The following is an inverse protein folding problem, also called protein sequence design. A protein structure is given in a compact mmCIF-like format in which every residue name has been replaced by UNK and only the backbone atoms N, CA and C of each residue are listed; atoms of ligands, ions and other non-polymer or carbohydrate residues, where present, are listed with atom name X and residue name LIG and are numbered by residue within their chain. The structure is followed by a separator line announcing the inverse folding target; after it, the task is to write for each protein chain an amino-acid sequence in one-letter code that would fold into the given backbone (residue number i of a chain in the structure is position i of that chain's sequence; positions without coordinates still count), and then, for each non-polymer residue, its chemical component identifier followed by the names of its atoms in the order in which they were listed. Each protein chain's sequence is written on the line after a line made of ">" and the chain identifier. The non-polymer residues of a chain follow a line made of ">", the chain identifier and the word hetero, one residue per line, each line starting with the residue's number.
data_IF_073074354632
#
_entry.id   IF_073074354632
#
_cell.length_a   1.000
_cell.length_b   1.000
_cell.length_c   1.000
_cell.angle_alpha   90.00
_cell.angle_beta   90.00
_cell.angle_gamma   90.00
#
_symmetry.space_group_name_H-M   'P 1'
#
loop_
_entity.id
_entity.type
_entity.pdbx_description
1 polymer ?
#
# COMPACT_ATOMS: atom_id res chain seq x y z
N UNK A 1 -15.12 -25.87 13.73
CA UNK A 1 -14.89 -24.68 12.98
C UNK A 1 -16.93 -24.25 12.50
N UNK A 2 -17.24 -23.29 13.08
CA UNK A 2 -18.44 -23.38 12.60
C UNK A 2 -19.36 -23.04 11.52
N UNK A 3 -20.40 -23.11 11.74
CA UNK A 3 -21.20 -23.36 10.45
C UNK A 3 -20.93 -22.58 8.92
N UNK A 4 -20.52 -20.86 9.67
CA UNK A 4 -20.40 -20.32 8.36
C UNK A 4 -19.12 -20.21 7.73
N UNK A 5 -17.98 -20.73 8.96
CA UNK A 5 -16.62 -21.48 7.94
C UNK A 5 -16.70 -22.38 6.96
N UNK A 6 -18.17 -23.46 6.88
CA UNK A 6 -17.94 -24.16 6.11
C UNK A 6 -18.65 -23.80 5.00
N UNK A 7 -19.76 -22.95 4.79
CA UNK A 7 -20.57 -22.53 3.83
C UNK A 7 -19.02 -21.45 3.03
N UNK A 8 -18.89 -20.99 3.75
CA UNK A 8 -17.55 -19.98 3.03
C UNK A 8 -16.79 -21.04 2.40
N UNK A 9 -15.87 -22.14 2.75
CA UNK A 9 -15.29 -23.15 2.38
C UNK A 9 -16.30 -24.08 1.03
N UNK A 10 -17.13 -24.06 1.52
CA UNK A 10 -17.63 -24.70 0.10
C UNK A 10 -18.05 -24.29 -0.87
N UNK A 11 -18.64 -23.02 -0.51
CA UNK A 11 -19.14 -22.02 -2.25
C UNK A 11 -17.53 -21.79 -2.26
N UNK A 12 -16.36 -21.58 -2.03
CA UNK A 12 -15.01 -21.40 -2.66
C UNK A 12 -14.77 -22.75 -3.43
N UNK A 13 -14.81 -23.98 -2.93
CA UNK A 13 -14.65 -24.96 -3.50
C UNK A 13 -15.98 -25.42 -4.72
N UNK A 14 -16.85 -25.31 -4.07
CA UNK A 14 -18.27 -25.28 -5.50
C UNK A 14 -18.25 -24.34 -6.56
N UNK A 15 -17.40 -22.84 -7.15
CA UNK A 15 -16.87 -22.15 -7.76
C UNK A 15 -16.19 -22.96 -8.83
N UNK A 16 -15.01 -23.40 -7.50
CA UNK A 16 -13.73 -23.90 -8.62
C UNK A 16 -14.28 -24.80 -9.50
N UNK A 17 -15.08 -26.03 -8.78
CA UNK A 17 -15.52 -26.99 -9.85
C UNK A 17 -16.50 -27.08 -10.91
N UNK A 18 -17.33 -25.47 -11.14
CA UNK A 18 -18.46 -25.54 -11.76
C UNK A 18 -17.47 -24.71 -13.14
N UNK A 19 -16.99 -24.15 -13.24
CA UNK A 19 -15.87 -23.01 -14.06
C UNK A 19 -15.47 -23.20 -14.86
N UNK A 20 -15.27 -24.87 -15.22
CA UNK A 20 -14.72 -25.32 -16.73
C UNK A 20 -15.54 -25.90 -17.63
N UNK A 21 -16.08 -24.69 -18.12
CA UNK A 21 -16.39 -24.93 -19.45
C UNK A 21 -17.15 -23.70 -20.11
N UNK A 22 -17.12 -22.65 -19.49
CA UNK A 22 -17.69 -21.56 -20.31
C UNK A 22 -16.75 -20.00 -19.41
N UNK A 23 -15.56 -19.84 -20.11
CA UNK A 23 -14.98 -18.28 -20.56
C UNK A 23 -14.13 -18.43 -20.99
N UNK A 24 -14.95 -17.75 -22.31
CA UNK A 24 -14.15 -17.33 -23.57
C UNK A 24 -14.39 -15.94 -23.28
N UNK A 25 -13.60 -15.02 -22.05
CA UNK A 25 -13.85 -13.56 -22.47
C UNK A 25 -12.99 -13.08 -23.49
N UNK A 26 -13.15 -12.14 -24.57
CA UNK A 26 -12.03 -11.72 -25.52
C UNK A 26 -10.47 -11.42 -24.98
N UNK A 27 -9.46 -12.09 -25.11
CA UNK A 27 -8.13 -11.30 -24.73
C UNK A 27 -8.19 -10.02 -25.14
N UNK A 28 -8.74 -8.60 -24.40
CA UNK A 28 -8.50 -7.86 -24.19
C UNK A 28 -7.14 -7.62 -23.03
N UNK A 29 -6.07 -6.88 -23.55
CA UNK A 29 -4.79 -6.94 -22.69
C UNK A 29 -5.11 -6.55 -21.30
N UNK A 30 -4.72 -7.71 -21.09
CA UNK A 30 -5.04 -8.00 -19.33
C UNK A 30 -3.87 -7.26 -18.89
N UNK A 31 -4.05 -6.54 -17.01
CA UNK A 31 -3.63 -5.48 -17.27
C UNK A 31 -2.24 -6.77 -16.50
N UNK A 32 -1.05 -6.14 -16.37
CA UNK A 32 0.36 -6.86 -16.47
C UNK A 32 0.59 -7.26 -14.51
N UNK A 33 -0.27 -8.87 -14.23
CA UNK A 33 -0.51 -9.03 -12.87
C UNK A 33 1.06 -9.34 -12.74
N UNK A 34 1.98 -9.46 -11.71
CA UNK A 34 2.74 -9.72 -10.94
C UNK A 34 3.14 -10.37 -9.57
N UNK A 35 4.10 -11.41 -9.36
CA UNK A 35 4.25 -11.86 -8.35
C UNK A 35 6.25 -11.53 -8.12
N UNK A 36 6.24 -10.62 -6.75
CA UNK A 36 7.23 -10.72 -6.73
C UNK A 36 8.41 -11.00 -5.16
N UNK A 37 9.75 -11.65 -5.88
CA UNK A 37 10.37 -12.49 -4.55
C UNK A 37 11.08 -10.52 -4.96
N UNK A 38 11.81 -10.05 -3.52
CA UNK A 38 11.88 -9.10 -3.09
C UNK A 38 13.23 -9.62 -1.79
N UNK A 39 14.39 -8.58 -1.80
CA UNK A 39 15.53 -8.68 -0.83
C UNK A 39 14.59 -8.00 0.15
N UNK A 40 13.88 -6.98 0.27
CA UNK A 40 13.01 -6.43 1.23
C UNK A 40 11.85 -7.52 2.13
N UNK A 41 12.01 -8.64 1.66
CA UNK A 41 11.52 -9.92 2.70
C UNK A 41 12.29 -10.66 3.53
N UNK A 42 13.44 -10.24 3.66
CA UNK A 42 14.27 -10.11 4.85
C UNK A 42 14.69 -10.01 6.05
N UNK A 43 13.56 -9.74 7.16
CA UNK A 43 13.73 -8.65 8.13
C UNK A 43 14.27 -8.10 9.10
N UNK A 44 15.68 -8.87 9.35
CA UNK A 44 17.36 -8.68 9.62
C UNK A 44 17.80 -8.22 8.65
N UNK A 45 17.75 -7.33 7.85
CA UNK A 45 19.34 -7.39 6.93
C UNK A 45 18.69 -6.30 6.11
N UNK A 46 17.41 -5.92 5.26
CA UNK A 46 17.55 -5.25 4.19
C UNK A 46 16.17 -4.51 4.50
N UNK A 47 15.27 -4.66 5.22
CA UNK A 47 13.80 -4.56 5.38
C UNK A 47 13.74 -3.11 4.85
N UNK A 48 12.57 -2.74 3.77
CA UNK A 48 11.78 -1.20 3.82
C UNK A 48 10.31 -1.92 3.77
N UNK A 49 9.58 -0.45 4.47
CA UNK A 49 8.22 -0.51 4.11
C UNK A 49 7.71 -0.79 2.79
N UNK A 50 8.60 0.04 1.64
CA UNK A 50 8.30 -0.34 0.40
C UNK A 50 9.04 -1.44 0.04
N UNK A 51 9.89 -2.57 0.22
CA UNK A 51 10.33 -3.64 0.20
C UNK A 51 9.60 -4.58 0.44
N UNK A 52 8.76 -4.65 1.77
CA UNK A 52 8.23 -5.78 1.79
C UNK A 52 6.55 -5.00 1.50
N UNK A 53 5.79 -4.05 1.47
CA UNK A 53 4.88 -3.97 0.15
C UNK A 53 4.64 -4.77 -0.95
N UNK A 54 5.98 -5.31 -1.87
CA UNK A 54 5.56 -5.72 -3.02
C UNK A 54 4.52 -7.27 -2.30
N UNK A 55 4.64 -7.75 -1.48
CA UNK A 55 4.15 -8.62 -1.11
C UNK A 55 2.72 -8.79 -0.38
N UNK A 56 2.03 -8.19 0.18
CA UNK A 56 0.85 -7.69 -0.43
C UNK A 56 0.13 -7.69 -1.30
N UNK A 57 1.17 -6.79 -2.11
CA UNK A 57 0.89 -6.14 -3.76
C UNK A 57 0.74 -7.58 -4.54
N UNK A 58 1.21 -8.28 -4.63
CA UNK A 58 1.95 -9.73 -5.37
C UNK A 58 0.27 -10.32 -5.08
N UNK A 59 -0.49 -10.26 -3.64
CA UNK A 59 -1.29 -11.46 -3.44
C UNK A 59 -2.49 -10.90 -4.03
N UNK A 60 -2.79 -9.08 -3.83
CA UNK A 60 -3.62 -9.02 -4.46
C UNK A 60 -3.92 -9.13 -5.89
N UNK A 61 -2.64 -8.83 -6.20
CA UNK A 61 -2.43 -9.15 -8.06
C UNK A 61 -2.62 -10.45 -8.70
N UNK A 62 -2.75 -11.87 -7.69
CA UNK A 62 -2.66 -12.53 -7.98
C UNK A 62 -4.28 -13.20 -7.92
N UNK A 63 -4.97 -12.17 -6.96
CA UNK A 63 -6.26 -12.66 -6.77
C UNK A 63 -7.23 -11.74 -7.92
N UNK A 64 -6.96 -11.06 -7.96
CA UNK A 64 -7.32 -10.09 -9.46
C UNK A 64 -6.99 -10.75 -10.81
N UNK A 65 -5.98 -11.50 -10.92
CA UNK A 65 -5.85 -12.57 -11.97
C UNK A 65 -6.69 -13.57 -11.72
N UNK A 66 -7.07 -14.42 -10.76
CA UNK A 66 -7.98 -15.35 -10.18
C UNK A 66 -9.01 -15.03 -10.31
N UNK A 67 -9.65 -13.40 -10.01
CA UNK A 67 -11.11 -12.76 -10.48
C UNK A 67 -11.45 -12.70 -11.72
N UNK A 68 -10.61 -12.74 -12.97
CA UNK A 68 -10.22 -12.32 -14.11
C UNK A 68 -10.36 -13.30 -14.74
N UNK A 69 -10.08 -14.37 -14.61
CA UNK A 69 -10.14 -16.09 -15.45
C UNK A 69 -11.57 -16.50 -14.80
N UNK A 70 -11.66 -16.46 -13.59
CA UNK A 70 -12.95 -17.44 -12.66
C UNK A 70 -14.57 -16.54 -12.95
N UNK A 71 -14.36 -14.94 -13.12
CA UNK A 71 -15.69 -14.46 -13.31
C UNK A 71 -16.52 -15.07 -14.17
N UNK A 72 -18.07 -14.86 -14.00
CA UNK A 72 -19.05 -15.60 -15.25
C UNK A 72 -19.89 -14.35 -15.29
N UNK A 73 -18.99 -14.04 -16.66
CA UNK A 73 -19.45 -12.54 -17.22
C UNK A 73 -21.07 -12.53 -18.28
N UNK A 74 -20.75 -13.82 -18.16
CA UNK A 74 -22.33 -14.07 -19.65
C UNK A 74 -23.27 -13.07 -19.42
N UNK A 75 -23.83 -12.55 -18.25
CA UNK A 75 -25.47 -12.15 -18.32
C UNK A 75 -24.69 -10.90 -17.24
N UNK A 76 -25.90 -9.75 -17.25
CA UNK A 76 -25.44 -8.75 -16.44
C UNK A 76 -25.59 -9.23 -14.68
N UNK A 77 -26.81 -10.26 -14.52
CA UNK A 77 -26.60 -11.04 -13.13
C UNK A 77 -25.63 -11.66 -12.65
N UNK A 78 -25.04 -12.34 -13.69
CA UNK A 78 -23.82 -13.47 -13.55
C UNK A 78 -22.64 -12.08 -13.33
N UNK A 79 -22.57 -10.84 -14.04
CA UNK A 79 -21.76 -10.11 -13.84
C UNK A 79 -21.48 -9.36 -12.55
N UNK A 80 -22.80 -8.85 -12.09
CA UNK A 80 -22.85 -8.74 -10.57
C UNK A 80 -22.83 -9.48 -9.46
N UNK A 81 -22.98 -10.80 -9.60
CA UNK A 81 -22.55 -12.11 -8.53
C UNK A 81 -21.35 -12.16 -8.53
N UNK A 82 -20.51 -11.92 -9.49
CA UNK A 82 -18.99 -11.69 -9.89
C UNK A 82 -18.50 -10.52 -8.52
N UNK A 83 -19.22 -9.61 -9.41
CA UNK A 83 -18.39 -8.52 -8.61
C UNK A 83 -18.65 -8.04 -7.04
N UNK A 84 -20.00 -8.66 -6.85
CA UNK A 84 -20.50 -8.89 -5.12
C UNK A 84 -19.41 -9.79 -4.79
N UNK A 85 -19.36 -10.98 -4.47
CA UNK A 85 -18.70 -12.12 -4.10
C UNK A 85 -17.16 -11.79 -4.23
N UNK A 86 -16.86 -12.31 -5.33
CA UNK A 86 -15.39 -11.69 -6.15
C UNK A 86 -14.69 -10.15 -6.17
N UNK A 87 -15.48 -9.23 -6.18
CA UNK A 87 -14.90 -7.82 -6.34
C UNK A 87 -15.04 -7.64 -5.07
N UNK A 88 -15.98 -7.81 -3.87
CA UNK A 88 -16.09 -6.99 -2.80
C UNK A 88 -15.97 -7.83 -1.64
N UNK A 89 -16.60 -8.96 -1.53
CA UNK A 89 -16.64 -8.98 -0.10
C UNK A 89 -15.52 -10.76 0.10
N UNK A 90 -15.33 -11.04 -1.22
CA UNK A 90 -13.50 -11.85 -0.70
C UNK A 90 -12.51 -10.91 -0.50
N UNK A 91 -12.27 -9.92 -1.46
CA UNK A 91 -11.37 -8.69 -1.12
C UNK A 91 -11.21 -8.63 0.23
N UNK A 92 -12.27 -8.19 1.27
CA UNK A 92 -12.40 -7.44 2.47
C UNK A 92 -11.62 -9.00 3.17
N UNK A 93 -11.85 -10.66 3.25
CA UNK A 93 -11.31 -11.05 3.53
C UNK A 93 -9.26 -11.14 3.40
N UNK A 94 -9.23 -11.21 2.17
CA UNK A 94 -7.48 -11.50 1.88
C UNK A 94 -7.02 -9.95 2.51
N UNK A 95 -7.41 -8.58 2.40
CA UNK A 95 -7.27 -7.43 2.90
C UNK A 95 -7.20 -7.49 4.34
N UNK A 96 -8.30 -8.06 5.28
CA UNK A 96 -7.90 -7.98 6.71
C UNK A 96 -6.80 -8.79 7.17
N UNK A 97 -6.35 -9.87 6.52
CA UNK A 97 -5.15 -10.52 6.03
C UNK A 97 -3.94 -9.36 6.38
N UNK A 98 -3.83 -8.90 5.04
CA UNK A 98 -2.36 -8.52 4.60
C UNK A 98 -2.39 -7.14 4.51
N UNK A 99 -3.60 -6.16 5.11
CA UNK A 99 -3.47 -4.64 5.41
C UNK A 99 -2.93 -4.76 7.22
N UNK A 100 -3.90 -5.34 7.86
CA UNK A 100 -3.50 -5.52 9.32
C UNK A 100 -2.16 -6.17 9.62
N UNK A 101 -1.57 -6.97 9.16
CA UNK A 101 -0.36 -7.29 9.09
C UNK A 101 0.43 -6.54 8.33
N UNK A 102 0.02 -5.96 7.32
CA UNK A 102 1.05 -4.55 6.89
C UNK A 102 1.33 -3.30 7.97
N UNK A 103 0.53 -3.25 8.58
CA UNK A 103 0.01 -1.85 9.39
C UNK A 103 1.35 -2.44 10.70
N UNK A 104 0.90 -3.73 11.15
CA UNK A 104 1.76 -4.00 12.19
C UNK A 104 3.21 -4.16 11.71
N UNK A 105 3.54 -4.04 10.72
CA UNK A 105 4.64 -4.50 10.12
C UNK A 105 5.24 -2.98 9.99
N UNK A 106 4.20 -2.31 9.70
CA UNK A 106 4.76 -0.50 9.78
C UNK A 106 5.13 0.00 11.22
N UNK A 107 4.86 -0.45 12.57
CA UNK A 107 5.03 -0.24 13.87
C UNK A 107 6.65 -0.74 14.39
N UNK A 108 6.74 -2.61 13.58
CA UNK A 108 8.10 -2.92 13.43
C UNK A 108 9.50 -2.26 12.95
N UNK A 109 8.86 -1.53 11.82
CA UNK A 109 10.31 -1.18 11.07
C UNK A 109 10.63 0.37 11.74
N UNK A 110 9.25 0.54 12.46
CA UNK A 110 9.84 2.04 13.42
C UNK A 110 10.60 1.87 14.76
N UNK A 111 10.07 0.75 15.43
CA UNK A 111 11.11 -0.08 16.60
C UNK A 111 12.47 -0.28 16.13
N UNK A 112 12.51 -0.81 14.75
CA UNK A 112 13.86 -0.95 14.56
C UNK A 112 14.66 0.17 14.22
N UNK A 113 14.43 1.25 13.49
CA UNK A 113 14.68 2.55 13.41
C UNK A 113 15.01 3.03 14.57
N UNK A 114 14.65 2.97 15.86
CA UNK A 114 14.87 3.33 17.14
C UNK A 114 16.08 2.88 17.87
N UNK A 115 16.46 1.23 17.35
CA UNK A 115 17.67 0.37 17.62
C UNK A 115 16.54 -0.70 18.71
N UNK A 116 15.31 -0.68 18.48
CA UNK A 116 14.92 -2.38 19.40
C UNK A 116 14.62 -3.11 18.36
N UNK A 117 15.55 -4.24 18.37
CA UNK A 117 15.81 -5.39 17.62
C UNK A 117 15.00 -6.67 17.73
N UNK A 118 14.43 -6.65 19.27
CA UNK A 118 13.47 -7.88 19.53
C UNK A 118 12.10 -7.34 19.78
N UNK A 119 11.58 -7.72 18.05
CA UNK A 119 9.94 -7.35 17.66
C UNK A 119 9.40 -8.51 17.67
N UNK A 120 7.76 -8.11 18.36
CA UNK A 120 7.16 -9.25 18.72
C UNK A 120 6.10 -8.71 17.96
N UNK A 121 5.00 -9.50 17.27
CA UNK A 121 3.94 -9.70 17.17
C UNK A 121 2.90 -10.42 17.50
N UNK A 122 1.94 -10.01 17.57
CA UNK A 122 0.71 -10.63 18.49
C UNK A 122 -0.51 -10.71 17.09
N UNK A 123 -0.93 -11.60 16.18
CA UNK A 123 -1.52 -11.89 15.19
C UNK A 123 -2.95 -11.51 15.54
N UNK A 124 -3.42 -11.87 16.42
CA UNK A 124 -4.69 -12.08 16.90
C UNK A 124 -5.16 -11.71 18.24
N UNK A 125 -6.49 -11.77 18.90
CA UNK A 125 -6.71 -11.45 20.32
C UNK A 125 -6.08 -12.20 21.10
N UNK A 126 -5.44 -13.56 20.91
CA UNK A 126 -4.87 -14.73 21.51
C UNK A 126 -3.42 -14.30 22.44
N UNK A 127 -2.67 -15.35 23.81
CA UNK A 127 -1.44 -14.91 24.03
C UNK A 127 -0.68 -15.37 23.03
N UNK A 128 -0.71 -16.06 21.48
CA UNK A 128 0.12 -16.89 20.73
C UNK A 128 0.82 -15.06 20.25
N UNK A 129 2.42 -15.32 20.61
CA UNK A 129 3.30 -14.20 19.54
C UNK A 129 3.75 -14.96 18.57
N UNK A 130 5.00 -13.91 17.65
CA UNK A 130 5.33 -14.59 16.50
C UNK A 130 6.80 -13.18 16.23
N UNK A 131 7.51 -13.33 15.76
CA UNK A 131 8.75 -12.67 15.37
C UNK A 131 8.95 -12.62 14.15
N UNK A 132 8.25 -13.01 13.37
CA UNK A 132 8.37 -13.21 12.05
C UNK A 132 6.76 -12.33 10.93
N UNK A 133 7.04 -11.23 10.88
CA UNK A 133 5.96 -10.76 9.62
C UNK A 133 4.86 -12.04 9.32
N UNK A 134 5.86 -13.19 8.17
CA UNK A 134 5.63 -13.82 7.45
C UNK A 134 4.69 -14.78 8.28
N UNK A 135 5.00 -15.71 9.16
CA UNK A 135 3.94 -16.08 10.65
C UNK A 135 3.03 -15.29 10.57
N UNK A 136 3.09 -14.24 10.95
CA UNK A 136 1.90 -13.69 11.35
C UNK A 136 0.95 -13.69 10.42
N UNK A 137 0.95 -13.36 8.93
CA UNK A 137 0.31 -13.22 8.34
C UNK A 137 -0.30 -14.57 8.40
N UNK A 138 0.76 -15.89 8.45
CA UNK A 138 0.22 -16.89 7.70
C UNK A 138 -1.15 -17.77 9.18
N UNK A 139 -0.52 -16.77 10.52
CA UNK A 139 -1.52 -17.24 11.75
C UNK A 139 -2.91 -16.38 11.43
N UNK A 140 -2.96 -15.26 10.50
CA UNK A 140 -3.92 -14.14 10.59
C UNK A 140 -4.89 -15.03 9.39
N UNK A 141 -4.70 -16.10 8.76
CA UNK A 141 -5.53 -16.46 7.75
C UNK A 141 -6.40 -17.28 8.71
N UNK A 142 -6.44 -18.19 9.76
CA UNK A 142 -7.33 -18.45 10.59
C UNK A 142 -8.39 -17.31 11.62
N UNK A 143 -7.89 -16.12 11.65
CA UNK A 143 -8.55 -14.89 12.54
C UNK A 143 -8.27 -13.68 11.28
N UNK A 144 -8.91 -13.64 9.91
CA UNK A 144 -8.47 -12.28 9.52
C UNK A 144 -9.44 -10.55 9.85
N UNK A 145 -9.76 -11.18 10.40
CA UNK A 145 -10.82 -9.42 11.45
C UNK A 145 -10.16 -9.41 12.93
N UNK A 146 -9.49 -10.41 13.19
CA UNK A 146 -8.91 -10.10 14.93
C UNK A 146 -8.16 -9.29 14.88
N UNK A 147 -8.09 -8.54 16.27
CA UNK A 147 -7.22 -6.96 16.22
C UNK A 147 -5.66 -7.84 16.22
N UNK A 148 -4.80 -6.83 15.79
CA UNK A 148 -3.15 -7.24 16.24
C UNK A 148 -2.56 -6.20 16.56
N UNK A 149 -1.50 -6.66 17.29
CA UNK A 149 -0.31 -6.05 18.03
C UNK A 149 1.02 -6.12 17.88
N UNK A 150 2.26 -4.80 17.92
CA UNK A 150 3.61 -4.92 17.70
C UNK A 150 3.98 -4.28 19.15
N UNK A 151 4.93 -4.99 19.37
CA UNK A 151 5.88 -4.62 20.20
C UNK A 151 6.75 -4.90 20.30
N UNK A 152 7.71 -3.98 21.17
CA UNK A 152 9.30 -4.58 21.14
C UNK A 152 9.97 -4.20 22.82
N UNK A 153 10.78 -5.64 22.84
CA UNK A 153 11.32 -5.63 24.53
C UNK A 153 12.56 -4.00 24.71
N UNK A 154 11.93 -4.06 25.78
CA UNK A 154 12.69 -2.65 26.25
C UNK A 154 12.18 -1.35 25.49
N UNK A 155 10.85 -1.52 25.15
CA UNK A 155 9.84 -0.07 25.13
C UNK A 155 8.99 0.00 26.43
N UNK A 156 9.16 0.39 27.23
CA UNK A 156 8.55 0.79 28.34
C UNK A 156 7.92 1.98 28.09
N UNK A 157 6.94 2.13 29.22
CA UNK A 157 6.62 3.48 29.44
C UNK A 157 7.47 4.67 30.01
N UNK A 158 8.66 4.31 30.37
CA UNK A 158 9.92 5.19 30.84
C UNK A 158 10.44 5.93 29.45
N UNK A 159 10.51 5.61 27.95
CA UNK A 159 11.12 5.68 27.10
C UNK A 159 9.61 6.90 26.63
N UNK A 160 8.80 6.15 26.33
CA UNK A 160 7.14 7.18 25.92
C UNK A 160 7.27 8.41 26.54
N UNK A 161 7.85 8.51 27.67
CA UNK A 161 7.78 9.74 28.70
C UNK A 161 8.83 10.72 28.26
N UNK A 162 9.89 10.16 27.25
CA UNK A 162 11.24 11.07 27.19
C UNK A 162 11.83 11.11 26.06
N UNK A 163 10.78 10.58 25.00
CA UNK A 163 10.93 11.30 23.16
C UNK A 163 9.65 10.83 22.59
N UNK A 164 9.03 12.15 22.61
CA UNK A 164 7.56 12.33 21.83
C UNK A 164 7.65 11.91 20.57
N UNK A 165 8.58 12.51 19.96
CA UNK A 165 8.57 12.30 18.61
C UNK A 165 8.99 11.31 17.94
N UNK A 166 9.77 10.26 18.72
CA UNK A 166 9.93 9.19 18.21
C UNK A 166 8.72 8.09 19.03
N UNK A 167 7.81 8.16 19.78
CA UNK A 167 6.60 7.28 20.35
C UNK A 167 5.53 7.73 19.07
N UNK A 168 5.76 9.73 18.59
CA UNK A 168 4.93 9.53 17.28
C UNK A 168 5.00 8.68 15.96
N UNK A 169 6.41 8.42 15.84
CA UNK A 169 6.77 7.74 14.57
C UNK A 169 6.85 6.72 14.69
N UNK A 170 6.53 5.84 15.42
CA UNK A 170 6.17 4.42 15.98
C UNK A 170 5.11 4.14 15.85
N UNK A 171 4.35 4.79 16.46
CA UNK A 171 2.66 4.85 16.76
C UNK A 171 1.82 4.83 15.20
N UNK A 172 2.58 6.13 14.67
CA UNK A 172 1.93 6.41 13.37
C UNK A 172 2.43 5.11 12.10
N UNK A 173 3.33 4.25 12.30
CA UNK A 173 3.85 3.42 11.20
C UNK A 173 2.68 2.71 10.69
N UNK A 174 1.79 2.10 11.57
CA UNK A 174 0.77 1.62 10.98
C UNK A 174 0.03 2.18 9.90
N UNK A 175 -0.37 2.93 10.59
CA UNK A 175 -1.49 3.95 9.64
C UNK A 175 -1.18 4.38 8.16
N UNK A 176 0.45 4.87 8.55
CA UNK A 176 1.49 5.04 7.44
C UNK A 176 1.38 4.02 6.69
N UNK A 177 1.68 3.22 6.78
CA UNK A 177 2.03 1.65 6.38
C UNK A 177 0.73 1.33 5.01
N UNK A 178 -0.45 1.24 5.88
CA UNK A 178 -1.66 1.28 5.25
C UNK A 178 -2.16 2.06 4.00
N UNK A 179 -2.11 3.78 3.88
CA UNK A 179 -1.87 4.54 3.73
C UNK A 179 -0.65 4.60 2.71
N UNK A 180 0.50 3.92 2.41
CA UNK A 180 1.52 3.45 1.73
C UNK A 180 1.03 2.59 0.81
N UNK A 181 0.57 0.96 1.45
CA UNK A 181 -0.15 0.21 0.59
C UNK A 181 -0.99 0.73 -0.48
N UNK A 182 -2.35 1.74 -0.50
CA UNK A 182 -2.90 2.36 -1.04
C UNK A 182 -1.93 3.54 -2.23
N UNK A 183 -1.35 3.96 -2.05
CA UNK A 183 -0.42 4.25 -2.52
C UNK A 183 0.13 3.84 -4.01
N UNK A 184 0.77 2.65 -3.33
CA UNK A 184 1.26 1.60 -4.43
C UNK A 184 0.45 1.01 -5.32
N UNK A 185 -0.52 0.45 -4.83
CA UNK A 185 -1.95 0.05 -5.67
C UNK A 185 -2.47 0.93 -5.90
N UNK A 186 -2.35 2.60 -5.80
CA UNK A 186 -2.34 3.84 -7.23
C UNK A 186 -1.61 3.93 -8.36
N UNK A 187 -0.19 3.61 -7.72
CA UNK A 187 0.57 4.15 -8.81
C UNK A 187 0.77 2.93 -9.74
N UNK A 188 0.70 1.46 -9.50
CA UNK A 188 0.38 0.06 -9.96
C UNK A 188 -1.09 0.68 -11.25
N UNK A 189 -1.95 1.13 -10.40
CA UNK A 189 -3.37 1.24 -11.76
C UNK A 189 -2.65 2.34 -12.74
N UNK A 190 -1.94 3.39 -12.60
CA UNK A 190 -1.24 4.27 -12.78
C UNK A 190 -0.32 3.80 -14.05
N UNK A 191 0.40 2.67 -13.85
CA UNK A 191 1.49 2.91 -14.90
C UNK A 191 0.52 0.88 -15.47
N UNK A 192 0.25 0.22 -14.85
CA UNK A 192 -0.08 -1.16 -15.86
C UNK A 192 -1.72 -1.30 -15.47
N UNK A 193 -2.44 -0.47 -14.90
CA UNK A 193 -3.88 -0.74 -15.09
C UNK A 193 -4.39 -1.41 -13.94
N UNK A 194 -5.51 -1.75 -13.67
CA UNK A 194 -6.22 -2.19 -11.74
C UNK A 194 -7.54 -3.09 -12.82
N UNK A 195 -7.63 -3.69 -11.61
CA UNK A 195 -8.56 -5.20 -11.76
C UNK A 195 -10.31 -4.42 -10.61
N UNK A 196 -11.32 -5.52 -11.09
CA UNK A 196 -12.59 -5.00 -10.17
C UNK A 196 -11.93 -4.95 -8.66
N UNK A 197 -11.45 -5.90 -8.35
CA UNK A 197 -11.21 -6.36 -6.95
C UNK A 197 -10.39 -5.26 -6.12
N UNK A 198 -9.63 -4.36 -7.27
CA UNK A 198 -8.81 -3.20 -6.20
C UNK A 198 -9.75 -2.07 -5.75
N UNK A 199 -10.73 -1.76 -6.23
CA UNK A 199 -11.58 -0.94 -5.11
C UNK A 199 -11.60 -1.67 -4.12
N UNK A 200 -12.09 -2.43 -3.69
CA UNK A 200 -12.28 -2.78 -2.30
C UNK A 200 -10.94 -3.08 -1.49
N UNK A 201 -9.88 -3.44 -1.87
CA UNK A 201 -8.22 -2.96 -1.85
C UNK A 201 -7.60 -1.80 -1.17
N UNK A 202 -8.28 -0.89 -2.42
CA UNK A 202 -7.62 0.66 -1.99
C UNK A 202 -8.82 0.92 -0.91
N UNK A 203 -9.83 0.96 -0.73
CA UNK A 203 -10.57 1.44 -0.21
C UNK A 203 -10.38 0.90 1.17
N UNK A 204 -10.16 -0.13 1.48
CA UNK A 204 -10.05 -1.16 3.19
C UNK A 204 -8.53 -0.79 3.15
N UNK A 205 -7.36 -0.86 2.38
CA UNK A 205 -6.07 0.39 2.85
C UNK A 205 -6.19 1.77 2.99
N UNK A 206 -7.11 2.59 2.38
CA UNK A 206 -7.07 3.99 2.68
C UNK A 206 -7.92 4.34 3.55
N UNK A 207 -9.08 3.88 3.74
CA UNK A 207 -10.11 4.11 4.88
C UNK A 207 -10.33 3.51 6.45
N UNK A 208 -9.38 2.22 6.08
CA UNK A 208 -9.02 1.85 7.90
C UNK A 208 -8.65 2.90 8.67
N UNK A 209 -7.59 3.81 8.37
CA UNK A 209 -7.29 4.63 9.17
C UNK A 209 -8.08 5.90 9.84
N UNK A 210 -9.30 5.94 8.88
CA UNK A 210 -10.58 6.50 9.32
C UNK A 210 -11.09 5.97 9.71
N UNK A 211 -11.62 4.55 9.73
CA UNK A 211 -12.04 4.08 10.40
C UNK A 211 -11.68 3.52 11.85
N UNK A 212 -10.59 3.25 12.49
CA UNK A 212 -9.78 3.34 12.87
C UNK A 212 -9.93 4.61 14.62
N UNK A 213 -9.49 5.36 13.56
CA UNK A 213 -9.53 7.19 14.22
C UNK A 213 -11.14 6.99 14.94
N UNK A 214 -12.31 6.68 14.43
CA UNK A 214 -13.49 6.57 14.90
C UNK A 214 -13.49 5.97 15.70
N UNK A 215 -12.91 4.80 16.21
CA UNK A 215 -13.23 4.12 17.56
C UNK A 215 -12.70 4.82 18.83
N UNK A 216 -14.46 4.59 19.74
CA UNK A 216 -13.77 5.46 21.05
C UNK A 216 -13.17 4.84 21.65
N UNK A 217 -12.43 4.15 21.56
CA UNK A 217 -11.46 4.06 22.79
C UNK A 217 -9.81 4.72 23.22
N UNK A 218 -9.93 4.58 24.89
CA UNK A 218 -8.72 5.08 24.90
C UNK A 218 -7.48 4.65 25.48
N UNK A 219 -7.45 3.56 23.98
CA UNK A 219 -6.24 2.85 23.78
C UNK A 219 -6.27 2.74 22.22
N UNK A 220 -4.83 1.99 21.81
CA UNK A 220 -4.66 2.08 20.60
C UNK A 220 -4.34 3.17 19.54
N UNK A 221 -3.39 3.29 18.76
CA UNK A 221 -2.98 4.18 17.67
C UNK A 221 -3.39 5.98 17.69
N UNK A 222 -4.80 5.72 17.12
CA UNK A 222 -5.29 7.18 17.49
C UNK A 222 -5.21 7.80 18.50
N UNK A 223 -5.34 7.48 19.44
CA UNK A 223 -5.61 7.50 20.80
C UNK A 223 -4.13 8.16 21.36
N UNK A 224 -2.88 7.43 21.42
CA UNK A 224 -2.11 7.87 21.75
C UNK A 224 -1.29 8.66 20.76
N UNK A 225 -1.26 8.52 19.58
CA UNK A 225 -0.96 10.24 18.21
C UNK A 225 -1.48 11.39 18.96
N UNK A 226 -3.17 11.26 19.26
CA UNK A 226 -3.63 12.47 19.78
C UNK A 226 -3.06 13.07 21.51
N UNK A 227 -2.60 11.91 22.26
CA UNK A 227 -1.77 12.65 23.36
C UNK A 227 -0.02 12.53 22.82
N UNK A 228 -0.15 12.30 22.16
CA UNK A 228 1.28 12.72 21.69
C UNK A 228 1.90 13.91 21.16
N UNK A 229 1.19 14.32 20.07
CA UNK A 229 0.72 15.33 19.42
C UNK A 229 0.48 16.80 20.44
N UNK A 230 -0.73 16.61 20.95
CA UNK A 230 -0.88 17.13 22.69
C UNK A 230 0.45 17.60 23.23
N UNK A 231 1.15 16.46 23.45
CA UNK A 231 2.83 16.52 24.49
C UNK A 231 3.93 17.44 24.02
N UNK A 232 3.56 17.15 22.36
CA UNK A 232 4.25 18.08 21.70
C UNK A 232 3.97 19.78 21.12
N UNK A 233 2.98 19.77 22.27
CA UNK A 233 2.28 21.29 21.39
C UNK A 233 1.08 21.32 20.24
N UNK A 234 1.02 20.41 19.92
CA UNK A 234 0.29 20.45 18.66
C UNK A 234 -1.07 19.64 18.75
N UNK A 235 -2.10 20.92 18.33
CA UNK A 235 -3.46 20.90 18.49
C UNK A 235 -4.15 19.72 17.38
N UNK A 236 -3.31 18.51 17.46
CA UNK A 236 -3.83 17.79 16.56
C UNK A 236 -5.12 16.32 17.10
N UNK A 237 -6.25 16.37 16.73
CA UNK A 237 -7.30 15.10 17.62
C UNK A 237 -7.38 14.26 16.25
N UNK A 238 -8.22 13.10 16.96
CA UNK A 238 -8.39 11.85 16.16
C UNK A 238 -9.95 12.39 15.24
N UNK A 239 -10.27 13.55 15.24
CA UNK A 239 -11.10 14.01 14.47
C UNK A 239 -10.47 14.76 13.34
N UNK A 240 -9.73 15.60 13.13
CA UNK A 240 -8.41 15.91 12.01
C UNK A 240 -8.15 14.94 11.47
N UNK A 241 -7.78 13.31 12.16
CA UNK A 241 -7.17 12.30 11.43
C UNK A 241 -8.53 11.94 10.53
N UNK A 242 -9.96 11.45 10.99
CA UNK A 242 -11.04 10.77 10.55
C UNK A 242 -10.92 11.69 9.14
N UNK A 243 -10.95 13.26 9.23
CA UNK A 243 -11.42 14.41 8.55
C UNK A 243 -10.65 14.10 6.98
N UNK A 244 -8.93 14.03 7.21
CA UNK A 244 -8.08 13.88 5.95
C UNK A 244 -7.92 12.44 5.50
N UNK A 245 -8.46 11.64 6.51
CA UNK A 245 -8.28 10.32 5.65
C UNK A 245 -9.60 10.31 4.64
N UNK A 246 -10.78 11.09 5.04
CA UNK A 246 -12.16 10.78 4.51
C UNK A 246 -11.57 12.20 3.36
N UNK A 247 -11.20 12.90 3.19
CA UNK A 247 -10.84 13.87 2.55
C UNK A 247 -9.56 12.91 1.17
N UNK A 248 -8.65 12.54 1.55
CA UNK A 248 -8.01 11.82 0.93
C UNK A 248 -8.27 11.15 0.25
N UNK A 249 -9.29 9.59 0.80
CA UNK A 249 -9.76 9.00 -0.49
C UNK A 249 -10.92 9.81 -1.26
N UNK A 250 -11.60 10.56 -1.08
CA UNK A 250 -12.76 10.85 -1.67
C UNK A 250 -12.71 11.98 -3.01
N UNK A 251 -11.20 12.79 -2.55
CA UNK A 251 -10.05 13.43 -3.27
C UNK A 251 -9.55 12.61 -4.63
N UNK A 252 -9.13 11.65 -4.35
CA UNK A 252 -8.38 10.93 -5.29
C UNK A 252 -8.37 10.78 -6.59
N UNK A 253 -7.94 10.90 -7.52
CA UNK A 253 -8.66 9.97 -8.94
C UNK A 253 -8.42 8.60 -9.26
N UNK A 254 -7.71 8.22 -8.54
CA UNK A 254 -7.54 6.53 -8.47
C UNK A 254 -8.54 6.23 -7.83
N UNK A 255 -9.61 6.68 -6.71
CA UNK A 255 -11.11 6.20 -6.64
C UNK A 255 -12.29 6.54 -7.29
N UNK A 256 -12.27 7.72 -8.40
CA UNK A 256 -13.15 7.24 -9.43
C UNK A 256 -12.80 6.86 -10.65
N UNK A 257 -11.22 6.53 -10.66
CA UNK A 257 -10.93 5.29 -11.37
C UNK A 257 -11.87 3.66 -11.08
N UNK A 258 -11.69 3.28 -10.30
CA UNK A 258 -11.88 2.40 -9.59
C UNK A 258 -13.06 2.44 -10.09
N UNK A 259 -14.28 3.31 -8.83
CA UNK A 259 -15.82 3.69 -9.22
C UNK A 259 -16.20 3.14 -10.98
N UNK A 260 -15.57 4.23 -11.50
CA UNK A 260 -15.86 4.03 -12.67
C UNK A 260 -15.34 2.60 -13.73
N UNK A 261 -14.60 2.04 -13.40
CA UNK A 261 -13.78 0.73 -13.90
C UNK A 261 -15.13 -0.61 -13.56
N UNK A 262 -15.91 -0.44 -12.13
CA UNK A 262 -16.52 -1.13 -11.62
C UNK A 262 -18.03 -1.09 -12.21
N UNK A 263 -18.49 0.29 -12.65
CA UNK A 263 -19.72 0.27 -12.96
C UNK A 263 -19.31 -0.04 -14.41
N UNK A 264 -18.49 0.26 -15.52
CA UNK A 264 -18.15 -0.32 -16.63
C UNK A 264 -18.01 -2.29 -16.55
N UNK A 265 -17.82 -2.62 -15.74
CA UNK A 265 -17.75 -3.88 -15.44
C UNK A 265 -19.22 -4.36 -15.47
N UNK A 266 -19.77 -3.75 -14.69
CA UNK A 266 -21.59 -4.32 -14.14
C UNK A 266 -22.30 -4.36 -15.90
N UNK A 267 -22.19 -3.10 -16.29
CA UNK A 267 -22.69 -2.76 -17.52
C UNK A 267 -21.92 -3.22 -19.01
N UNK A 268 -20.57 -3.88 -18.92
CA UNK A 268 -20.04 -4.21 -20.11
C UNK A 268 -19.00 -5.36 -19.93
N UNK A 269 -19.56 -5.51 -18.78
CA UNK A 269 -18.00 -7.13 -18.52
C UNK A 269 -16.83 -6.50 -18.83
N UNK A 270 -16.21 -5.12 -18.90
CA UNK A 270 -14.66 -4.92 -18.78
C UNK A 270 -14.16 -4.79 -17.73
N UNK A 271 -12.90 -6.18 -17.52
CA UNK A 271 -12.53 -5.88 -15.95
C UNK A 271 -10.82 -4.96 -16.38
N UNK A 272 -10.84 -4.24 -16.75
CA UNK A 272 -9.54 -3.59 -17.11
C UNK A 272 -9.80 -2.47 -16.57
N UNK A 273 -9.46 -1.66 -15.28
CA UNK A 273 -9.29 -0.50 -15.06
C UNK A 273 -8.45 0.61 -15.42
N UNK A 274 -8.95 1.53 -16.26
CA UNK A 274 -7.72 2.58 -16.63
C UNK A 274 -7.96 4.05 -15.59
N UNK A 275 -6.88 4.66 -15.18
CA UNK A 275 -6.82 5.91 -14.55
C UNK A 275 -7.42 6.87 -15.84
N UNK A 276 -8.39 7.59 -15.09
CA UNK A 276 -9.26 8.56 -15.71
C UNK A 276 -8.15 10.23 -15.99
N UNK A 277 -7.75 10.22 -16.86
CA UNK A 277 -6.98 11.30 -17.62
C UNK A 277 -7.81 12.44 -18.29
N UNK A 278 -7.30 14.16 -18.17
CA UNK A 278 -7.78 15.24 -19.22
C UNK A 278 -6.60 15.69 -19.55
N UNK A 279 -6.49 15.94 -21.20
CA UNK A 279 -5.53 16.34 -21.69
C UNK A 279 -3.88 15.64 -21.06
N UNK A 280 -4.25 14.03 -21.38
CA UNK A 280 -2.71 13.42 -20.49
C UNK A 280 -2.47 13.63 -19.30
N UNK A 281 -2.95 14.28 -18.29
CA UNK A 281 -2.68 14.41 -17.29
C UNK A 281 -3.71 13.44 -16.12
N UNK A 282 -3.32 13.00 -15.32
CA UNK A 282 -4.08 12.29 -14.33
C UNK A 282 -4.96 12.92 -13.92
N UNK A 283 -5.56 12.31 -13.20
CA UNK A 283 -6.38 13.05 -11.86
C UNK A 283 -5.43 13.09 -10.63
N UNK A 284 -5.33 14.16 -9.62
CA UNK A 284 -4.60 14.14 -8.91
C UNK A 284 -5.11 13.17 -7.61
N UNK A 285 -3.84 12.40 -6.88
CA UNK A 285 -4.19 11.00 -5.86
C UNK A 285 -3.41 11.63 -4.46
N UNK A 286 -4.13 12.09 -3.57
CA UNK A 286 -3.77 12.33 -2.52
C UNK A 286 -4.39 11.44 -1.25
N UNK A 287 -2.37 11.79 -0.86
CA UNK A 287 -2.80 10.72 0.51
C UNK A 287 -2.09 11.66 1.79
N UNK A 288 -2.76 10.99 3.19
CA UNK A 288 -2.40 11.87 3.97
C UNK A 288 -1.65 10.99 4.96
N UNK A 289 -0.65 11.61 5.61
CA UNK A 289 0.21 11.13 6.36
C UNK A 289 0.39 11.37 8.04
N UNK A 290 0.91 10.45 8.83
CA UNK A 290 1.09 11.03 10.47
C UNK A 290 2.79 11.38 10.60
N UNK A 291 3.05 12.34 10.56
CA UNK A 291 5.06 12.35 10.77
C UNK A 291 5.22 13.13 12.49
N UNK A 292 6.29 13.25 12.52
CA UNK A 292 6.34 13.87 14.23
C UNK A 292 6.12 15.46 14.08
N UNK A 293 6.53 15.71 12.64
CA UNK A 293 6.19 16.92 12.83
C UNK A 293 4.43 17.82 12.30
N UNK A 294 3.80 16.89 12.16
CA UNK A 294 2.54 16.91 11.99
C UNK A 294 1.56 15.96 11.12
N UNK A 295 0.56 16.57 11.00
CA UNK A 295 -0.47 15.67 10.03
C UNK A 295 0.21 16.55 8.23
N UNK A 296 0.31 15.75 7.25
CA UNK A 296 0.53 16.00 6.21
C UNK A 296 -0.20 15.11 5.20
N UNK A 297 -0.55 16.17 3.98
CA UNK A 297 -1.29 15.36 3.13
C UNK A 297 -0.10 16.08 1.62
N UNK A 298 -0.38 14.45 0.85
CA UNK A 298 0.59 14.51 -0.74
C UNK A 298 -0.44 14.49 -1.46
N UNK A 299 -0.06 15.41 -2.72
CA UNK A 299 -0.73 15.39 -4.03
C UNK A 299 0.07 14.92 -4.70
N UNK A 300 -0.11 13.50 -5.59
CA UNK A 300 0.25 13.23 -6.50
C UNK A 300 -0.52 13.62 -8.12
N UNK A 301 0.74 14.25 -9.00
CA UNK A 301 -0.26 14.43 -10.72
C UNK A 301 0.83 13.20 -11.82
N UNK A 302 0.46 12.83 -12.75
CA UNK A 302 0.68 12.45 -13.72
C UNK A 302 0.82 12.89 -14.86
N UNK A 303 1.47 13.35 -15.62
CA UNK A 303 1.32 13.62 -17.06
C UNK A 303 1.64 12.53 -18.52
N UNK A 304 1.32 11.88 -19.18
CA UNK A 304 1.72 11.16 -19.83
C UNK A 304 2.21 11.63 -21.29
N UNK A 305 3.16 12.34 -21.57
CA UNK A 305 4.37 13.06 -22.80
C UNK A 305 3.53 11.68 -23.70
N UNK A 306 4.32 10.81 -23.64
CA UNK A 306 4.02 9.75 -24.83
C UNK A 306 3.82 8.30 -24.12
N UNK A 307 4.08 7.22 -24.90
CA UNK A 307 3.83 6.12 -24.81
C UNK A 307 5.12 5.49 -23.92
N UNK A 308 6.42 6.01 -23.78
CA UNK A 308 7.43 5.57 -23.15
C UNK A 308 7.85 6.38 -22.30
N UNK A 309 7.67 8.19 -22.09
CA UNK A 309 7.35 9.14 -20.80
C UNK A 309 6.45 9.23 -20.11
N UNK A 310 6.80 8.99 -18.79
CA UNK A 310 5.47 9.59 -18.04
C UNK A 310 6.48 10.52 -17.08
N UNK A 311 5.66 11.68 -16.61
CA UNK A 311 6.48 12.47 -15.69
C UNK A 311 5.42 12.83 -14.55
N UNK A 312 6.20 12.19 -13.12
CA UNK A 312 5.13 12.42 -11.84
C UNK A 312 5.88 13.82 -11.13
N UNK A 313 4.38 14.36 -10.22
CA UNK A 313 4.94 15.41 -9.73
C UNK A 313 4.08 15.00 -8.16
N UNK A 314 4.96 15.10 -7.27
CA UNK A 314 4.37 15.00 -5.98
C UNK A 314 4.52 16.29 -5.30
N UNK A 315 3.75 16.90 -4.62
CA UNK A 315 3.67 18.03 -3.51
C UNK A 315 2.80 17.34 -2.15
N UNK A 316 4.03 17.31 -0.77
CA UNK A 316 3.58 17.25 0.33
C UNK A 316 3.73 18.58 1.28
N UNK A 317 2.70 18.20 2.15
CA UNK A 317 2.96 19.96 3.45
C UNK A 317 2.36 19.17 4.77
N UNK A 318 2.69 19.53 5.26
CA UNK A 318 2.26 19.96 6.57
C UNK A 318 0.99 20.91 6.84
N UNK A 319 -0.01 20.36 6.96
CA UNK A 319 -1.04 21.54 7.19
C UNK A 319 -1.53 21.62 8.41
N UNK A 320 -1.53 21.11 9.46
CA UNK A 320 -1.62 21.18 11.06
C UNK A 320 -0.07 20.26 11.56
N UNK A 321 0.49 21.40 12.40
CA UNK A 321 1.92 20.91 12.90
C UNK A 321 3.06 22.49 12.97
N UNK A 322 4.67 21.66 12.11
CA UNK A 322 4.99 22.68 11.97
C UNK A 322 5.08 22.67 10.60
N UNK A 323 5.72 24.07 10.19
CA UNK A 323 5.38 24.23 8.80
C UNK A 323 6.84 23.29 8.02
N UNK A 324 6.37 22.51 6.94
CA UNK A 324 7.42 21.92 5.97
C UNK A 324 6.54 21.38 4.89
N UNK A 325 7.60 21.83 4.04
CA UNK A 325 6.86 21.15 2.45
C UNK A 325 7.98 20.47 2.03
N UNK A 326 7.29 20.00 0.74
CA UNK A 326 8.05 18.78 0.34
C UNK A 326 7.86 18.34 -1.42
N UNK A 327 8.82 18.97 -2.59
CA UNK A 327 8.32 18.71 -3.30
C UNK A 327 9.59 17.10 -4.03
N UNK A 328 8.33 16.27 -5.00
CA UNK A 328 9.01 15.13 -5.40
C UNK A 328 8.82 14.55 -6.88
N UNK A 329 9.51 15.58 -7.98
CA UNK A 329 9.45 15.23 -9.12
C UNK A 329 9.87 13.65 -9.47
N UNK A 330 9.06 12.68 -10.64
CA UNK A 330 9.64 11.40 -11.04
C UNK A 330 9.45 11.63 -12.27
N UNK A 331 10.49 10.76 -12.79
CA UNK A 331 10.32 10.71 -14.50
C UNK A 331 10.39 9.38 -14.48
N UNK A 332 9.51 8.29 -15.62
CA UNK A 332 9.34 7.14 -15.57
C UNK A 332 9.11 6.70 -17.08
N UNK A 333 10.66 6.88 -17.38
CA UNK A 333 10.79 6.34 -18.58
C UNK A 333 10.98 4.95 -19.58
N UNK A 334 10.08 4.18 -19.79
CA UNK A 334 9.94 2.78 -20.60
C UNK A 334 10.36 2.55 -22.13
N UNK A 335 10.88 1.24 -22.13
CA UNK A 335 11.21 0.89 -23.41
C UNK A 335 10.87 -0.55 -23.75
N UNK A 336 9.31 -0.63 -24.34
CA UNK A 336 8.83 -1.20 -24.99
C UNK A 336 9.94 -2.47 -26.02
N UNK A 337 10.66 -3.44 -26.71
CA UNK A 337 11.20 -4.13 -27.26
C UNK A 337 10.29 -5.42 -28.01
N UNK A 338 9.66 -5.31 -28.97
CA UNK A 338 8.68 -6.47 -29.25
C UNK A 338 9.97 -7.36 -29.97
N UNK A 339 11.42 -7.47 -30.41
CA UNK A 339 11.72 -8.29 -30.89
C UNK A 339 13.44 -8.28 -29.95
N UNK A 340 13.91 -9.55 -29.46
CA UNK A 340 14.90 -10.10 -28.43
C UNK A 340 14.75 -10.45 -27.13
N UNK A 341 15.83 -10.80 -26.14
CA UNK A 341 15.59 -11.85 -25.14
C UNK A 341 14.70 -10.61 -23.94
N UNK A 342 15.18 -9.36 -24.71
CA UNK A 342 15.03 -8.09 -23.33
C UNK A 342 12.99 -7.36 -23.99
N UNK A 343 12.73 -7.72 -23.46
CA UNK A 343 10.85 -7.45 -23.63
C UNK A 343 10.67 -6.17 -23.49
N UNK A 344 11.17 -5.70 -22.15
CA UNK A 344 11.17 -4.58 -21.52
C UNK A 344 12.00 -3.94 -20.46
N UNK A 345 12.53 -2.65 -20.68
CA UNK A 345 13.51 -1.93 -19.67
C UNK A 345 12.59 -0.49 -19.36
N UNK A 346 12.68 -0.06 -17.78
CA UNK A 346 12.12 0.66 -17.24
C UNK A 346 13.06 1.57 -16.61
N UNK A 347 13.05 2.89 -16.36
CA UNK A 347 13.95 3.39 -15.21
C UNK A 347 13.09 4.76 -14.80
N UNK A 348 12.84 4.63 -13.26
CA UNK A 348 11.86 5.97 -12.63
C UNK A 348 13.21 6.58 -11.52
N UNK A 349 13.66 7.48 -12.37
CA UNK A 349 14.60 8.00 -10.97
C UNK A 349 13.11 9.29 -10.17
N UNK A 350 13.84 9.28 -9.04
CA UNK A 350 13.02 10.52 -8.63
C UNK A 350 13.77 11.06 -7.13
N UNK A 351 13.54 12.35 -7.16
CA UNK A 351 13.88 13.38 -6.39
C UNK A 351 13.12 14.04 -5.17
N UNK A 352 13.67 13.61 -3.93
CA UNK A 352 12.57 14.54 -2.90
C UNK A 352 13.43 15.84 -2.28
N UNK A 353 12.77 16.71 -2.29
CA UNK A 353 13.07 18.27 -1.74
C UNK A 353 12.04 18.41 -0.91
N UNK A 354 12.71 18.60 0.51
CA UNK A 354 12.52 18.97 1.77
C UNK A 354 12.60 20.56 2.11
N UNK A 355 11.91 21.35 2.32
CA UNK A 355 12.09 22.42 2.61
C UNK A 355 11.27 23.11 4.07
N UNK A 356 11.92 24.07 4.62
CA UNK A 356 11.65 24.81 5.77
C UNK A 356 12.24 25.70 5.52
N UNK A 357 12.31 27.06 6.90
CA UNK A 357 12.70 28.52 6.75
C UNK A 357 14.17 28.33 6.31
N UNK A 358 14.55 27.23 7.27
CA UNK A 358 16.20 27.67 7.43
C UNK A 358 17.18 26.54 6.39
N UNK A 359 16.74 25.40 6.18
CA UNK A 359 17.31 24.56 5.26
C UNK A 359 16.34 23.05 4.30
N UNK A 360 17.31 23.28 3.31
CA UNK A 360 16.82 22.09 2.33
C UNK A 360 16.97 20.83 2.61
N UNK A 361 16.55 19.79 2.59
CA UNK A 361 16.66 18.47 2.79
C UNK A 361 16.30 17.58 1.50
N UNK A 362 17.33 16.71 1.05
CA UNK A 362 17.59 16.41 -0.26
C UNK A 362 17.35 14.74 0.19
N UNK A 363 16.34 14.07 -0.61
CA UNK A 363 16.03 12.62 -1.02
C UNK A 363 16.23 12.17 -1.92
N UNK A 364 16.18 10.91 -2.61
CA UNK A 364 15.75 10.18 -3.83
C UNK A 364 15.67 8.93 -4.06
N UNK A 365 15.89 8.28 -4.77
CA UNK A 365 15.27 7.16 -5.58
C UNK A 365 15.77 6.73 -6.96
N UNK A 366 15.98 5.78 -7.31
CA UNK A 366 16.34 4.99 -8.67
C UNK A 366 15.88 4.04 -8.87
N UNK A 367 14.75 3.41 -9.43
CA UNK A 367 14.05 2.33 -9.65
C UNK A 367 14.42 1.89 -11.09
N UNK A 368 15.23 0.32 -11.54
CA UNK A 368 15.28 0.39 -12.59
C UNK A 368 14.79 -1.18 -12.90
N UNK A 369 14.03 -1.59 -13.83
CA UNK A 369 13.17 -3.02 -13.84
C UNK A 369 13.69 -3.55 -15.19
N UNK A 370 14.07 -4.36 -15.11
CA UNK A 370 13.81 -5.46 -17.04
C UNK A 370 13.44 -6.40 -16.88
N UNK A 371 12.23 -6.59 -18.50
CA UNK A 371 11.66 -8.01 -18.36
C UNK A 371 12.10 -8.89 -19.52
N UNK A 372 12.17 -9.88 -19.58
CA UNK A 372 12.63 -10.95 -20.60
C UNK A 372 11.27 -10.69 -21.24
N UNK A 373 11.86 -11.50 -22.70
CA UNK A 373 11.01 -12.53 -23.36
C UNK A 373 9.78 -13.41 -22.49
N UNK A 374 10.37 -14.27 -21.34
CA UNK A 374 9.71 -15.36 -20.74
C UNK A 374 8.57 -14.54 -19.74
N UNK A 375 8.60 -13.22 -19.76
CA UNK A 375 7.45 -12.76 -18.81
C UNK A 375 8.14 -12.70 -17.57
N UNK A 376 9.35 -13.34 -17.45
CA UNK A 376 10.15 -12.39 -16.37
C UNK A 376 10.89 -11.67 -15.97
N UNK A 377 11.11 -10.69 -15.21
CA UNK A 377 11.51 -10.02 -14.90
C UNK A 377 12.09 -9.80 -13.17
N UNK A 378 13.64 -8.48 -13.64
CA UNK A 378 13.90 -8.38 -12.56
C UNK A 378 13.81 -7.00 -12.40
N UNK A 379 14.07 -6.26 -10.33
CA UNK A 379 14.56 -5.06 -10.65
C UNK A 379 15.85 -4.62 -9.54
N UNK A 380 16.07 -3.42 -9.25
CA UNK A 380 17.18 -2.74 -8.48
C UNK A 380 16.36 -1.27 -8.20
N UNK A 381 16.61 -1.25 -6.80
CA UNK A 381 16.19 0.29 -6.38
C UNK A 381 16.74 0.49 -5.44
N UNK A 382 17.48 1.62 -6.07
CA UNK A 382 18.30 2.46 -4.63
C UNK A 382 17.57 3.60 -4.25
N UNK A 383 17.56 4.35 -2.99
CA UNK A 383 17.15 4.94 -2.31
C UNK A 383 17.71 5.90 -1.09
N UNK A 384 17.83 6.49 -1.05
CA UNK A 384 18.57 7.63 -0.12
C UNK A 384 17.48 8.47 0.89
N UNK A 385 16.82 7.99 1.74
CA UNK A 385 15.99 8.49 3.22
C UNK A 385 16.71 9.38 3.76
N UNK A 386 16.74 10.77 3.34
CA UNK A 386 16.74 11.66 4.43
C UNK A 386 15.22 11.63 5.59
N UNK A 387 16.36 11.13 6.97
CA UNK A 387 15.68 11.50 8.17
C UNK A 387 14.64 12.99 8.38
N UNK A 388 15.20 13.85 7.81
CA UNK A 388 14.51 15.31 7.90
C UNK A 388 13.63 15.08 6.74
N UNK A 389 13.11 14.53 5.60
CA UNK A 389 12.54 15.10 4.96
C UNK A 389 10.94 14.02 5.42
N UNK A 390 10.35 14.23 4.49
CA UNK A 390 8.64 13.26 5.41
C UNK A 390 8.71 12.15 5.14
N UNK A 391 8.94 11.96 3.67
CA UNK A 391 9.42 10.56 3.27
C UNK A 391 10.45 9.86 3.76
N UNK A 392 11.34 10.69 4.04
CA UNK A 392 12.14 9.94 4.63
C UNK A 392 11.97 9.34 6.49
N UNK A 393 11.29 9.77 7.28
CA UNK A 393 10.98 9.79 8.20
C UNK A 393 10.39 8.64 8.17
N UNK A 394 9.03 8.64 7.35
CA UNK A 394 8.16 7.26 6.99
C UNK A 394 8.68 5.99 7.18
N UNK A 395 9.80 6.13 6.03
CA UNK A 395 10.46 4.77 5.62
C UNK A 395 11.20 4.52 5.68
N UNK A 396 12.16 5.32 6.21
CA UNK A 396 13.43 4.94 7.36
C UNK A 396 13.36 3.90 8.28
N UNK A 397 14.29 2.48 8.18
CA UNK A 397 14.12 1.07 9.00
C UNK A 397 15.32 1.16 9.47
N UNK A 398 16.43 2.04 9.55
CA UNK A 398 17.51 1.63 10.28
C UNK A 398 17.86 2.75 11.04
N UNK A 399 18.24 3.70 11.83
CA UNK A 399 19.11 4.73 11.79
C UNK A 399 20.68 4.27 11.55
N UNK A 400 21.07 3.54 11.70
CA UNK A 400 22.61 3.43 11.12
C UNK A 400 22.33 3.41 9.20
N UNK A 401 21.44 3.41 8.35
CA UNK A 401 21.54 3.42 7.49
C UNK A 401 20.69 4.44 6.30
N UNK A 402 21.22 5.52 5.98
CA UNK A 402 20.06 6.41 5.15
C UNK A 402 20.47 5.74 3.44
N UNK A 403 20.87 4.80 3.63
CA UNK A 403 20.45 4.24 2.10
C UNK A 403 20.14 2.91 1.56
N UNK A 404 19.11 2.52 0.84
CA UNK A 404 18.80 0.84 0.32
C UNK A 404 19.49 1.13 -0.65
N UNK A 405 19.56 -0.89 -0.75
CA UNK A 405 19.70 -1.26 -1.91
C UNK A 405 18.90 -2.53 -1.89
N UNK A 406 17.24 -2.03 -2.74
CA UNK A 406 16.52 -3.19 -2.78
C UNK A 406 16.75 -3.95 -4.07
N UNK A 407 16.99 -5.14 -3.95
CA UNK A 407 16.68 -6.11 -5.56
C UNK A 407 15.76 -6.93 -5.36
N UNK A 408 15.31 -7.86 -6.19
CA UNK A 408 14.38 -8.76 -6.60
C UNK A 408 14.12 -9.08 -8.08
N UNK A 409 13.28 -9.75 -8.12
CA UNK A 409 12.56 -10.82 -9.35
C UNK A 409 11.49 -10.72 -9.04
N UNK A 410 10.68 -10.43 -10.60
CA UNK A 410 9.36 -10.85 -10.89
C UNK A 410 8.91 -11.70 -12.10
N UNK A 411 7.66 -12.09 -11.87
CA UNK A 411 6.80 -12.61 -13.01
C UNK A 411 5.36 -12.10 -13.58
N UNK A 412 5.23 -12.06 -14.85
CA UNK A 412 3.94 -11.35 -15.25
C UNK A 412 3.54 -12.79 -15.79
N UNK A 413 2.16 -12.58 -15.33
CA UNK A 413 0.88 -13.42 -15.72
C UNK A 413 -0.35 -13.10 -16.23
#
# INVERSE_FOLDING_TARGET
>A
MSFAKKIALSVLLSTFLSAGSYAQSQEWHSPENRIYLSTGYFENATNSNEGMAYFPLSVYETYNWGFQKLSVDGSGFSRFVSWLIGGNILPIYVSGVLNTSFHEYGHATRFRYNGFNDITYRPNDSSTTTTSFFQMVFDRLGAPVDNASTSANGYTNIYITQNREVDTVITAGGMNNEILLSKLMSERIHERGGSVPDLSYYLLAKLSPYAYSGLDSRSGDPYLLEQNYSALGKQITRTDFKNYYLFSALASGTFFSLVWGNIDYLANGTQLIKPLTIAGFSLPDFYTYLNAKGLSTEAILHYDVNENIKLGLSYEQIFKGEEYKQISPEVIYKVKNQKGFLKAFSIKPQLVLGFNSSQVDLGGSVLTEVTSQYDVGMFLKYTYYNKNTLYGERNITFASSANELLAGAFYIF
#
